data_IF_579731957210
#
_entry.id   IF_579731957210
#
_cell.length_a   1.000
_cell.length_b   1.000
_cell.length_c   1.000
_cell.angle_alpha   90.00
_cell.angle_beta   90.00
_cell.angle_gamma   90.00
#
_symmetry.space_group_name_H-M   'P 1'
#
loop_
_entity.id
_entity.type
_entity.pdbx_description
1 polymer ?
#
# COMPACT_ATOMS: atom_id res chain seq x y z
N UNK A 1 13.05 -18.25 9.72
CA UNK A 1 13.14 -17.99 7.95
C UNK A 1 11.83 -16.96 7.80
N UNK A 2 10.64 -17.28 7.20
CA UNK A 2 9.74 -16.45 6.90
C UNK A 2 9.70 -15.33 7.17
N UNK A 3 9.81 -15.35 9.09
CA UNK A 3 9.64 -13.91 9.72
C UNK A 3 10.99 -12.83 9.08
N UNK A 4 12.48 -13.41 9.40
CA UNK A 4 13.35 -12.24 8.68
C UNK A 4 12.94 -11.78 7.28
N UNK A 5 12.46 -12.64 6.68
CA UNK A 5 11.99 -12.07 5.15
C UNK A 5 10.87 -11.38 4.96
N UNK A 6 10.12 -11.40 5.42
CA UNK A 6 9.42 -10.73 6.14
C UNK A 6 9.45 -9.08 6.59
N UNK A 7 10.47 -9.44 7.66
CA UNK A 7 10.58 -8.02 8.61
C UNK A 7 11.71 -7.02 7.43
N UNK A 8 12.46 -7.81 6.77
CA UNK A 8 13.39 -7.31 6.32
C UNK A 8 12.63 -6.10 4.96
N UNK A 9 11.46 -7.40 3.98
CA UNK A 9 11.02 -6.40 2.95
C UNK A 9 10.07 -5.69 3.49
N UNK A 10 9.65 -5.74 4.70
CA UNK A 10 9.30 -4.15 5.08
C UNK A 10 9.85 -3.43 5.20
N UNK A 11 11.38 -3.42 5.88
CA UNK A 11 11.97 -2.47 5.89
C UNK A 11 13.03 -1.82 4.70
N UNK A 12 12.99 -2.53 3.68
CA UNK A 12 13.81 -2.23 2.11
C UNK A 12 12.20 -1.54 1.95
N UNK A 13 10.97 -2.40 1.99
CA UNK A 13 9.64 -1.58 1.14
C UNK A 13 10.12 0.41 1.57
N UNK A 14 10.14 0.22 3.08
CA UNK A 14 10.51 1.95 3.52
C UNK A 14 11.21 2.18 2.91
N UNK A 15 12.02 1.89 2.69
CA UNK A 15 13.60 2.88 2.29
C UNK A 15 13.38 3.22 0.79
N UNK A 16 13.00 2.35 -0.14
CA UNK A 16 12.54 2.16 -1.20
C UNK A 16 10.89 3.56 -1.54
N UNK A 17 10.18 3.09 -0.29
CA UNK A 17 9.13 4.50 -0.43
C UNK A 17 9.71 5.81 0.04
N UNK A 18 10.38 6.01 1.16
CA UNK A 18 11.07 7.18 1.39
C UNK A 18 11.77 7.96 0.52
N UNK A 19 12.90 7.12 -0.09
CA UNK A 19 13.56 7.38 -1.65
C UNK A 19 12.45 7.78 -3.03
N UNK A 20 11.84 7.13 -3.31
CA UNK A 20 10.71 7.30 -4.31
C UNK A 20 10.18 8.69 -3.70
N UNK A 21 9.46 8.51 -3.01
CA UNK A 21 8.53 9.92 -2.56
C UNK A 21 9.23 11.08 -2.42
N UNK A 22 10.41 11.11 -1.91
CA UNK A 22 11.64 11.99 -1.65
C UNK A 22 12.33 12.47 -3.20
N UNK A 23 12.02 12.19 -4.37
CA UNK A 23 12.50 11.89 -5.85
C UNK A 23 11.52 12.71 -6.33
N UNK A 24 10.41 12.00 -5.84
CA UNK A 24 8.91 12.41 -7.04
C UNK A 24 9.04 11.46 -8.36
N UNK A 25 9.13 10.35 -7.88
CA UNK A 25 9.38 9.28 -9.25
C UNK A 25 8.23 8.71 -10.12
N UNK A 26 7.29 9.05 -8.67
CA UNK A 26 5.81 8.66 -9.69
C UNK A 26 5.53 9.75 -10.86
N UNK A 27 5.36 10.97 -10.03
CA UNK A 27 5.21 12.32 -10.87
C UNK A 27 5.89 12.14 -12.29
N UNK A 28 7.39 12.34 -12.03
CA UNK A 28 8.54 12.23 -13.03
C UNK A 28 8.34 11.18 -14.04
N UNK A 29 7.39 9.87 -13.85
CA UNK A 29 7.40 9.11 -14.55
C UNK A 29 5.87 9.22 -15.39
N UNK A 30 4.87 9.37 -14.78
CA UNK A 30 3.63 10.42 -15.44
C UNK A 30 3.75 11.31 -16.26
N UNK A 31 4.69 12.64 -16.11
CA UNK A 31 5.00 13.46 -17.28
C UNK A 31 6.06 13.05 -18.04
N UNK A 32 6.89 12.33 -18.00
CA UNK A 32 7.75 11.77 -18.93
C UNK A 32 6.60 10.98 -20.38
N UNK A 33 5.81 9.72 -19.68
CA UNK A 33 4.95 9.69 -20.71
C UNK A 33 3.66 10.90 -21.32
N UNK A 34 3.27 11.44 -20.33
CA UNK A 34 2.95 12.96 -21.72
C UNK A 34 3.48 13.64 -22.52
N UNK A 35 4.89 14.06 -21.50
CA UNK A 35 5.99 14.75 -23.04
C UNK A 35 6.53 14.17 -23.96
N UNK A 36 5.77 12.29 -24.14
CA UNK A 36 6.54 11.48 -25.13
C UNK A 36 5.19 11.53 -25.98
N UNK A 37 3.98 11.28 -25.65
CA UNK A 37 2.24 11.80 -26.11
C UNK A 37 2.52 13.00 -26.82
N UNK A 38 3.04 14.04 -26.34
CA UNK A 38 2.57 14.93 -26.71
C UNK A 38 3.86 15.10 -28.13
N UNK A 39 4.94 15.10 -27.82
CA UNK A 39 6.13 15.15 -29.04
C UNK A 39 6.94 16.10 -28.11
N UNK A 40 8.14 16.31 -29.35
CA UNK A 40 9.43 17.17 -28.97
C UNK A 40 9.27 18.08 -29.45
N UNK A 41 8.33 18.20 -30.48
CA UNK A 41 7.87 19.20 -31.51
C UNK A 41 7.60 20.40 -30.57
N UNK A 42 7.36 21.66 -31.36
CA UNK A 42 7.24 22.84 -30.85
C UNK A 42 6.11 22.89 -30.30
N UNK A 43 4.90 22.65 -30.98
CA UNK A 43 3.72 22.39 -30.28
C UNK A 43 3.33 21.78 -29.51
N UNK A 44 3.72 20.21 -29.03
CA UNK A 44 4.11 19.68 -28.50
C UNK A 44 4.80 19.80 -26.93
N UNK A 45 5.60 20.76 -27.12
CA UNK A 45 6.39 21.23 -25.91
C UNK A 45 5.75 22.50 -25.35
N UNK A 46 4.95 23.45 -26.38
CA UNK A 46 3.93 24.23 -26.01
C UNK A 46 2.83 23.67 -25.28
N UNK A 47 1.96 22.71 -25.62
CA UNK A 47 1.26 21.72 -25.37
C UNK A 47 1.90 21.35 -24.03
N UNK A 48 2.42 20.67 -23.49
CA UNK A 48 3.27 20.21 -22.76
C UNK A 48 3.35 21.53 -21.12
N UNK A 49 3.73 22.30 -21.70
CA UNK A 49 4.18 23.36 -20.10
C UNK A 49 2.86 23.72 -20.05
N UNK A 50 2.15 24.16 -21.15
CA UNK A 50 0.26 24.88 -20.78
C UNK A 50 -0.32 23.41 -20.11
N UNK A 51 -0.44 22.80 -20.40
CA UNK A 51 -1.13 21.59 -19.74
C UNK A 51 -0.53 21.31 -18.51
N UNK A 52 0.67 20.92 -18.41
CA UNK A 52 1.61 21.86 -16.56
C UNK A 52 1.22 22.75 -15.68
N UNK A 53 0.35 23.90 -16.49
CA UNK A 53 0.57 25.11 -15.98
C UNK A 53 -1.21 25.15 -15.78
N UNK A 54 -1.93 24.00 -16.02
CA UNK A 54 -3.29 24.21 -16.29
C UNK A 54 -4.28 24.32 -14.19
N UNK A 55 -4.81 24.90 -14.30
CA UNK A 55 -5.26 25.18 -13.33
C UNK A 55 -6.30 23.69 -12.49
N UNK A 56 -6.73 23.03 -13.50
CA UNK A 56 -7.24 21.98 -12.68
C UNK A 56 -6.09 20.66 -13.04
N UNK A 57 -4.70 20.72 -13.24
CA UNK A 57 -3.94 19.95 -13.24
C UNK A 57 -3.18 20.17 -12.06
N UNK A 58 -2.94 21.83 -11.80
CA UNK A 58 -1.74 22.42 -10.75
C UNK A 58 -2.63 22.16 -9.68
N UNK A 59 -4.13 22.22 -9.19
CA UNK A 59 -4.61 21.54 -7.92
C UNK A 59 -4.81 20.32 -7.43
N UNK A 60 -4.24 19.51 -8.46
CA UNK A 60 -4.13 17.82 -7.97
C UNK A 60 -2.47 17.52 -7.61
N UNK A 61 -1.63 18.72 -7.36
CA UNK A 61 -0.37 18.52 -7.07
C UNK A 61 -0.33 18.73 -5.51
N UNK A 62 0.35 18.08 -4.34
CA UNK A 62 0.85 17.81 -3.05
C UNK A 62 0.97 18.92 -3.21
N UNK A 63 2.10 20.06 -3.57
CA UNK A 63 2.14 21.32 -2.94
C UNK A 63 2.88 22.24 -4.31
N UNK A 64 2.92 23.55 -4.85
CA UNK A 64 3.32 24.28 -5.48
C UNK A 64 5.03 23.74 -6.58
N UNK A 65 5.18 23.41 -5.42
CA UNK A 65 6.82 22.46 -5.51
C UNK A 65 6.41 21.69 -6.50
N UNK A 66 5.97 20.92 -6.60
CA UNK A 66 5.68 19.30 -6.90
C UNK A 66 4.85 19.23 -8.07
N UNK A 67 5.74 18.21 -8.66
CA UNK A 67 4.29 17.75 -9.52
C UNK A 67 3.11 16.51 -9.72
N UNK A 68 1.81 16.71 -9.74
CA UNK A 68 1.01 15.37 -9.79
C UNK A 68 1.34 14.56 -9.76
N UNK A 69 1.19 13.06 -9.18
CA UNK A 69 1.27 11.66 -8.90
C UNK A 69 0.88 11.27 -9.59
N UNK A 70 -0.72 11.67 -10.07
CA UNK A 70 -1.27 10.57 -10.28
C UNK A 70 -2.56 11.86 -11.11
N UNK A 71 -3.28 11.54 -12.65
CA UNK A 71 -3.77 12.54 -12.80
C UNK A 71 -5.03 11.84 -13.94
N UNK A 72 -6.17 12.39 -13.42
CA UNK A 72 -7.23 11.23 -13.83
C UNK A 72 -7.80 11.37 -15.35
N UNK A 73 -7.75 10.54 -16.38
CA UNK A 73 -7.70 10.76 -17.79
C UNK A 73 -8.98 11.54 -17.81
N UNK A 74 -10.13 11.51 -17.82
CA UNK A 74 -11.26 12.49 -17.66
C UNK A 74 -10.70 14.29 -17.64
N UNK A 75 -10.03 14.49 -16.58
CA UNK A 75 -9.33 15.70 -16.20
C UNK A 75 -8.18 16.26 -17.13
N UNK A 76 -7.65 15.44 -17.83
CA UNK A 76 -6.22 15.34 -18.68
C UNK A 76 -6.97 15.57 -20.06
N UNK A 77 -8.36 15.29 -20.59
CA UNK A 77 -8.86 15.05 -21.57
C UNK A 77 -9.37 16.54 -21.79
N UNK A 78 -10.06 16.91 -20.58
CA UNK A 78 -10.90 17.97 -20.72
C UNK A 78 -9.97 19.29 -20.92
N UNK A 79 -8.56 18.90 -20.03
CA UNK A 79 -7.54 20.23 -19.61
C UNK A 79 -6.20 20.54 -21.07
N UNK A 80 -6.32 19.07 -21.77
CA UNK A 80 -5.47 19.26 -22.97
C UNK A 80 -6.54 19.56 -24.30
N UNK A 81 -7.90 19.98 -24.44
CA UNK A 81 -8.87 20.26 -24.82
C UNK A 81 -8.91 21.57 -25.14
N UNK A 82 -9.15 22.52 -23.84
CA UNK A 82 -9.26 23.56 -22.96
C UNK A 82 -7.53 24.45 -23.36
N UNK A 83 -6.68 23.70 -23.50
CA UNK A 83 -5.22 24.13 -23.65
C UNK A 83 -4.89 24.26 -25.32
N UNK A 84 -5.23 22.80 -25.89
CA UNK A 84 -5.62 23.40 -27.17
C UNK A 84 -5.76 24.75 -27.75
N UNK A 85 -7.45 24.95 -27.57
CA UNK A 85 -8.26 25.86 -28.22
C UNK A 85 -7.78 26.99 -27.62
N UNK A 86 -6.84 27.51 -26.37
CA UNK A 86 -6.69 28.28 -26.04
C UNK A 86 -5.11 29.32 -26.83
N UNK A 87 -4.56 27.98 -27.08
CA UNK A 87 -3.17 28.03 -27.87
C UNK A 87 -3.28 28.27 -29.11
N UNK A 88 -4.47 27.38 -29.74
CA UNK A 88 -4.96 28.09 -30.97
C UNK A 88 -5.48 28.97 -31.38
N UNK A 89 -6.40 29.68 -30.49
CA UNK A 89 -6.84 30.66 -30.90
C UNK A 89 -6.20 32.57 -30.39
N UNK A 90 -5.08 32.28 -29.65
CA UNK A 90 -3.69 32.81 -29.61
C UNK A 90 -3.00 33.06 -30.98
N UNK A 91 -2.72 32.04 -32.01
CA UNK A 91 -2.04 32.23 -32.72
C UNK A 91 -2.78 32.49 -34.35
N UNK A 92 -3.81 32.15 -34.40
CA UNK A 92 -4.63 32.45 -35.46
C UNK A 92 -5.97 33.42 -35.29
N UNK A 93 -5.68 34.66 -36.24
CA UNK A 93 -6.71 35.34 -35.66
C UNK A 93 -8.18 35.61 -36.32
N UNK A 94 -9.02 34.39 -37.09
CA UNK A 94 -10.38 34.33 -37.73
C UNK A 94 -10.54 32.74 -37.30
N UNK A 95 -12.15 32.87 -37.06
CA UNK A 95 -12.86 31.83 -37.36
C UNK A 95 -13.43 30.99 -36.02
N UNK A 96 -14.19 29.58 -35.74
CA UNK A 96 -14.64 30.15 -34.66
C UNK A 96 -13.35 28.73 -33.95
N UNK A 97 -13.25 28.85 -32.62
CA UNK A 97 -12.06 27.96 -31.77
C UNK A 97 -13.34 26.57 -31.48
N UNK A 98 -13.71 25.92 -32.07
CA UNK A 98 -14.41 24.46 -31.63
C UNK A 98 -12.70 23.31 -31.60
N UNK A 99 -13.97 22.40 -30.89
CA UNK A 99 -12.16 21.39 -31.09
C UNK A 99 -11.61 20.64 -32.46
N UNK A 100 -12.72 20.70 -33.20
CA UNK A 100 -12.51 20.62 -34.69
C UNK A 100 -11.46 21.66 -35.61
N UNK A 101 -11.36 22.91 -35.40
CA UNK A 101 -11.07 23.73 -36.07
C UNK A 101 -9.80 23.91 -35.58
N UNK A 102 -9.32 24.02 -33.85
CA UNK A 102 -8.51 23.84 -33.23
C UNK A 102 -7.36 22.68 -34.00
N UNK A 103 -7.90 21.56 -34.07
CA UNK A 103 -6.99 20.19 -34.50
C UNK A 103 -6.90 20.47 -36.27
N UNK A 104 -7.57 20.97 -36.87
CA UNK A 104 -7.29 21.37 -37.82
C UNK A 104 -6.25 22.14 -38.60
N UNK A 105 -6.27 23.27 -37.72
CA UNK A 105 -5.16 24.23 -37.49
C UNK A 105 -3.81 23.62 -36.89
N UNK A 106 -3.79 22.40 -36.78
CA UNK A 106 -2.21 21.95 -36.51
C UNK A 106 -1.55 21.47 -37.63
N UNK A 107 -0.02 22.15 -37.57
CA UNK A 107 0.71 21.35 -38.00
C UNK A 107 0.72 19.71 -39.00
N UNK A 108 1.20 19.78 -40.24
CA UNK A 108 1.02 18.08 -40.38
C UNK A 108 2.14 17.06 -39.72
N UNK A 109 3.52 18.25 -39.39
CA UNK A 109 4.69 17.75 -38.85
C UNK A 109 4.71 16.88 -37.79
N UNK A 110 3.63 17.52 -36.51
CA UNK A 110 3.21 17.11 -35.06
C UNK A 110 2.47 15.43 -35.39
N UNK A 111 3.65 14.94 -34.14
CA UNK A 111 3.28 13.76 -33.79
C UNK A 111 1.89 13.97 -33.36
N UNK A 112 1.54 14.60 -32.41
CA UNK A 112 0.25 14.62 -31.80
C UNK A 112 -1.23 15.35 -32.31
N UNK A 113 -1.30 15.84 -33.51
CA UNK A 113 -1.70 16.27 -34.59
C UNK A 113 -2.57 15.12 -34.98
N UNK A 114 -1.44 13.97 -35.43
CA UNK A 114 -1.90 12.77 -36.00
C UNK A 114 -2.74 12.28 -35.44
N UNK A 115 -2.96 12.09 -33.52
CA UNK A 115 -3.77 11.21 -33.32
C UNK A 115 -4.70 12.01 -32.84
N UNK A 116 -4.66 13.75 -32.86
CA UNK A 116 -5.73 14.21 -32.32
C UNK A 116 -7.12 14.11 -33.61
N UNK A 117 -6.12 14.51 -34.97
CA UNK A 117 -6.95 14.19 -36.09
C UNK A 117 -7.17 12.84 -36.40
N UNK A 118 -7.20 11.30 -35.71
CA UNK A 118 -7.53 10.30 -35.90
C UNK A 118 -8.71 10.37 -35.21
N UNK A 119 -8.08 10.34 -33.54
CA UNK A 119 -9.97 10.10 -32.70
C UNK A 119 -10.59 11.35 -32.77
N UNK A 120 -10.35 12.41 -33.43
CA UNK A 120 -11.59 13.63 -33.93
C UNK A 120 -12.31 12.95 -34.94
N UNK A 121 -11.81 12.08 -36.21
CA UNK A 121 -12.09 11.64 -36.75
C UNK A 121 -13.51 10.06 -36.60
N UNK A 122 -12.96 9.61 -35.52
CA UNK A 122 -13.44 8.45 -35.16
C UNK A 122 -14.59 8.81 -34.39
N UNK A 123 -14.85 10.22 -33.62
CA UNK A 123 -15.54 11.16 -32.94
C UNK A 123 -17.01 11.18 -33.85
N UNK A 124 -16.70 11.25 -35.09
CA UNK A 124 -17.55 12.19 -36.05
C UNK A 124 -18.11 13.37 -36.02
N UNK A 125 -16.74 14.17 -35.20
CA UNK A 125 -17.45 15.56 -35.06
C UNK A 125 -17.93 15.69 -33.83
N UNK A 126 -18.08 14.22 -32.99
CA UNK A 126 -19.11 14.95 -31.55
C UNK A 126 -17.71 15.53 -30.21
N UNK A 127 -18.07 16.28 -29.43
CA UNK A 127 -17.32 16.66 -28.76
C UNK A 127 -17.22 15.89 -27.68
N UNK A 128 -17.86 15.24 -26.79
CA UNK A 128 -18.44 14.48 -25.88
C UNK A 128 -17.68 13.30 -26.08
N UNK A 129 -17.99 13.03 -27.22
CA UNK A 129 -17.24 11.28 -27.78
C UNK A 129 -15.94 11.54 -27.71
N UNK A 130 -15.23 12.58 -28.24
CA UNK A 130 -13.66 13.11 -28.93
C UNK A 130 -13.31 12.96 -27.31
N UNK A 131 -13.51 13.45 -26.15
CA UNK A 131 -12.88 13.75 -25.06
C UNK A 131 -12.80 12.14 -24.63
N UNK A 132 -13.92 11.54 -24.40
CA UNK A 132 -14.03 10.20 -23.85
C UNK A 132 -13.01 9.32 -24.55
N UNK A 133 -12.86 9.34 -25.97
CA UNK A 133 -12.08 8.70 -27.19
C UNK A 133 -10.22 9.07 -26.89
N UNK A 134 -9.88 10.29 -26.18
CA UNK A 134 -9.04 10.64 -25.96
C UNK A 134 -8.29 10.60 -24.42
N UNK A 135 -9.49 10.59 -23.15
CA UNK A 135 -9.33 10.01 -22.17
C UNK A 135 -8.99 8.49 -22.22
N UNK A 136 -9.37 7.50 -22.77
CA UNK A 136 -9.12 6.31 -23.45
C UNK A 136 -8.17 5.95 -23.89
N UNK A 137 -7.47 6.64 -24.92
CA UNK A 137 -6.31 6.28 -25.44
C UNK A 137 -4.92 7.04 -24.31
N UNK A 138 -5.39 8.11 -23.35
CA UNK A 138 -4.65 8.37 -22.22
C UNK A 138 -4.41 7.24 -21.14
N UNK A 139 -5.62 6.57 -20.91
CA UNK A 139 -5.41 5.38 -19.93
C UNK A 139 -4.62 4.21 -20.83
N UNK A 140 -4.95 3.87 -21.92
CA UNK A 140 -4.28 3.10 -22.39
C UNK A 140 -2.55 3.47 -22.49
N UNK A 141 -2.22 4.71 -22.43
CA UNK A 141 -0.20 5.11 -22.64
C UNK A 141 -0.41 5.08 -21.05
N UNK A 142 -1.06 5.21 -19.95
CA UNK A 142 -0.89 5.22 -18.89
C UNK A 142 -0.16 3.87 -18.01
N UNK A 143 -1.42 2.98 -18.57
CA UNK A 143 -0.69 1.37 -18.59
C UNK A 143 0.40 1.10 -19.18
N UNK A 144 0.92 1.45 -20.35
CA UNK A 144 2.33 0.95 -20.95
C UNK A 144 3.15 1.89 -20.06
N UNK A 145 3.01 3.28 -19.53
CA UNK A 145 4.27 3.97 -18.58
C UNK A 145 3.86 3.62 -17.68
N UNK A 146 2.92 2.74 -16.96
CA UNK A 146 2.95 2.21 -15.58
C UNK A 146 4.03 1.18 -15.49
N UNK A 147 3.79 0.09 -16.53
CA UNK A 147 4.59 -1.10 -17.08
C UNK A 147 6.18 -0.70 -16.77
N UNK A 148 6.33 0.42 -17.60
CA UNK A 148 7.97 1.13 -17.39
C UNK A 148 8.64 1.30 -15.87
N UNK A 149 7.71 2.12 -15.37
CA UNK A 149 7.80 2.12 -13.49
C UNK A 149 8.03 0.96 -13.24
N UNK A 150 6.81 0.09 -12.80
CA UNK A 150 7.07 -0.95 -12.56
C UNK A 150 8.63 -1.93 -12.98
N UNK A 151 8.90 -1.91 -14.02
CA UNK A 151 10.37 -2.19 -14.18
C UNK A 151 12.00 -2.24 -13.54
N UNK A 152 11.39 -0.58 -13.19
CA UNK A 152 12.63 0.06 -12.87
C UNK A 152 12.53 0.04 -10.82
N UNK A 153 11.22 0.16 -10.60
CA UNK A 153 11.02 -0.15 -9.75
C UNK A 153 11.10 -1.40 -8.94
N UNK A 154 11.12 -2.42 -9.39
CA UNK A 154 11.75 -3.99 -9.12
C UNK A 154 13.22 -3.62 -9.07
N UNK A 155 13.88 -3.13 -9.94
CA UNK A 155 15.35 -3.12 -10.14
C UNK A 155 15.86 -2.09 -8.79
N UNK A 156 15.12 -1.22 -8.48
CA UNK A 156 15.27 -0.11 -7.47
C UNK A 156 15.21 -1.07 -6.13
N UNK A 157 14.28 -1.87 -5.66
CA UNK A 157 13.91 -2.72 -5.03
C UNK A 157 15.01 -3.51 -4.64
N UNK A 158 14.79 -4.27 -5.66
CA UNK A 158 16.59 -5.65 -5.60
C UNK A 158 18.01 -4.65 -5.16
N UNK A 159 18.11 -3.58 -5.62
CA UNK A 159 19.56 -2.45 -4.98
C UNK A 159 19.32 -2.11 -3.62
N UNK A 160 17.82 -1.80 -3.40
CA UNK A 160 17.95 -1.15 -2.27
C UNK A 160 18.17 -2.59 -1.11
N UNK A 161 17.56 -3.61 -1.36
CA UNK A 161 17.35 -4.75 -0.44
C UNK A 161 18.84 -5.43 -0.25
N UNK A 162 19.77 -5.60 -1.84
CA UNK A 162 20.90 -5.72 -1.83
C UNK A 162 21.88 -4.57 -0.59
N UNK A 163 21.55 -3.41 -0.70
CA UNK A 163 22.60 -2.49 0.34
C UNK A 163 22.15 -2.98 1.60
N UNK A 164 21.01 -3.04 2.00
CA UNK A 164 20.70 -3.01 3.17
C UNK A 164 21.12 -4.34 4.02
N UNK A 165 21.01 -5.68 2.79
CA UNK A 165 21.76 -6.56 3.48
C UNK A 165 23.04 -6.72 3.77
N UNK A 166 23.82 -6.10 3.00
CA UNK A 166 25.29 -5.69 3.24
C UNK A 166 25.42 -4.65 4.01
N UNK A 167 24.82 -3.54 4.32
CA UNK A 167 24.97 -2.56 5.34
C UNK A 167 24.38 -3.30 6.97
N UNK A 168 23.48 -4.20 7.07
CA UNK A 168 23.20 -4.43 7.87
C UNK A 168 23.85 -5.84 8.06
N UNK A 169 24.26 -6.55 7.62
CA UNK A 169 24.94 -7.91 8.02
C UNK A 169 24.28 -8.69 7.55
N UNK A 170 23.13 -8.73 6.90
CA UNK A 170 21.41 -9.58 7.25
C UNK A 170 22.06 -10.48 5.78
N UNK A 171 22.29 -11.96 6.57
CA UNK A 171 22.47 -12.94 5.57
C UNK A 171 21.95 -14.16 5.87
N UNK A 172 21.17 -14.52 4.54
CA UNK A 172 20.03 -15.65 4.53
C UNK A 172 20.53 -16.76 5.19
N UNK A 173 21.92 -17.03 4.33
CA UNK A 173 22.76 -18.65 4.93
C UNK A 173 23.13 -18.81 6.08
N UNK A 174 23.69 -17.45 6.82
CA UNK A 174 24.16 -17.60 8.01
C UNK A 174 22.96 -17.76 8.88
N UNK A 175 21.98 -16.72 8.70
CA UNK A 175 20.94 -16.49 9.90
C UNK A 175 20.13 -18.40 9.81
N UNK A 176 19.98 -18.58 8.72
CA UNK A 176 19.53 -20.38 8.48
C UNK A 176 19.97 -21.33 9.06
N UNK A 177 21.54 -20.70 9.06
CA UNK A 177 22.04 -21.98 9.85
C UNK A 177 22.06 -21.63 11.08
N UNK A 178 22.00 -20.75 11.81
CA UNK A 178 21.96 -20.20 13.26
C UNK A 178 20.42 -20.52 13.50
N UNK A 179 19.47 -20.87 13.00
CA UNK A 179 18.23 -21.07 13.08
C UNK A 179 17.95 -22.39 13.11
N UNK A 180 18.61 -23.51 12.13
CA UNK A 180 19.15 -24.42 12.02
C UNK A 180 19.39 -25.50 13.11
N UNK A 181 20.84 -24.83 13.88
CA UNK A 181 21.72 -25.21 15.22
C UNK A 181 20.85 -24.91 16.24
N UNK A 182 20.36 -23.59 16.85
CA UNK A 182 20.16 -23.39 17.64
C UNK A 182 18.50 -23.31 17.45
N UNK A 183 18.10 -24.55 18.74
CA UNK A 183 16.62 -24.48 18.64
C UNK A 183 15.86 -23.36 19.45
N UNK A 184 16.33 -23.36 20.43
CA UNK A 184 16.04 -21.81 21.53
C UNK A 184 15.40 -20.58 20.39
N UNK A 185 16.69 -20.21 19.59
CA UNK A 185 16.73 -19.14 19.06
C UNK A 185 15.24 -19.60 17.95
N UNK A 186 15.48 -20.25 17.79
CA UNK A 186 14.14 -20.42 16.54
C UNK A 186 12.51 -20.85 17.14
N UNK A 187 12.97 -20.99 17.97
CA UNK A 187 11.18 -21.11 19.38
C UNK A 187 11.00 -19.27 19.32
N UNK A 188 12.19 -18.68 19.66
CA UNK A 188 11.78 -16.99 19.63
C UNK A 188 11.39 -15.97 19.17
N UNK A 189 11.89 -16.78 17.96
CA UNK A 189 11.63 -16.01 16.37
C UNK A 189 10.35 -16.23 15.83
N UNK A 190 9.88 -17.65 16.23
CA UNK A 190 8.79 -17.91 15.71
C UNK A 190 7.76 -17.58 16.87
N UNK A 191 7.86 -17.45 17.83
CA UNK A 191 7.19 -16.42 18.99
C UNK A 191 6.50 -15.12 18.83
N UNK A 192 8.09 -14.53 18.08
CA UNK A 192 8.09 -13.33 17.58
C UNK A 192 7.22 -13.41 15.83
N UNK A 193 6.94 -14.06 15.25
CA UNK A 193 6.44 -14.13 14.44
C UNK A 193 5.00 -14.28 14.68
N UNK A 194 4.28 -15.03 15.62
CA UNK A 194 2.88 -14.95 16.26
C UNK A 194 3.05 -13.59 16.77
N UNK A 195 3.36 -12.77 17.22
CA UNK A 195 3.17 -11.31 17.72
C UNK A 195 2.95 -10.64 16.15
N UNK A 196 3.79 -10.68 15.68
CA UNK A 196 3.12 -10.60 13.99
C UNK A 196 2.08 -10.28 13.62
N UNK A 197 1.64 -11.84 13.60
CA UNK A 197 0.26 -12.09 12.93
C UNK A 197 -0.71 -11.55 13.72
N UNK A 198 -0.56 -10.84 14.79
CA UNK A 198 -1.32 -10.01 15.53
C UNK A 198 -1.97 -8.77 15.40
N UNK A 199 -0.77 -7.92 15.10
CA UNK A 199 -0.13 -6.80 15.39
C UNK A 199 -0.30 -5.90 13.42
N UNK A 200 0.13 -7.02 12.80
CA UNK A 200 0.25 -6.55 10.82
C UNK A 200 -1.22 -7.06 10.89
N UNK A 201 -2.32 -5.98 9.92
CA UNK A 201 -3.14 -5.58 8.88
C UNK A 201 -2.03 -5.72 7.36
N UNK A 202 -2.57 -7.00 6.72
CA UNK A 202 -2.17 -7.01 5.37
C UNK A 202 -2.84 -5.96 4.77
N UNK A 203 -2.26 -6.06 3.36
CA UNK A 203 -3.06 -4.97 2.42
C UNK A 203 -3.93 -3.21 3.16
N UNK A 204 -2.53 -2.86 3.83
CA UNK A 204 -2.91 -1.12 4.38
C UNK A 204 -2.07 -0.73 2.90
N UNK A 205 -3.13 0.40 2.25
CA UNK A 205 -2.62 1.69 0.72
C UNK A 205 -1.25 1.59 0.95
N UNK A 206 0.11 1.34 -0.19
CA UNK A 206 0.93 1.99 -0.13
C UNK A 206 0.89 3.33 0.64
N UNK A 207 2.42 3.30 1.68
CA UNK A 207 2.07 5.06 1.94
C UNK A 207 1.95 4.79 3.65
N UNK A 208 1.13 3.90 4.38
CA UNK A 208 1.63 3.66 5.77
C UNK A 208 2.62 3.35 6.06
N UNK A 209 3.42 3.93 6.93
CA UNK A 209 4.72 3.74 7.63
C UNK A 209 4.22 2.25 8.52
N UNK A 210 5.71 1.35 7.72
CA UNK A 210 5.12 -0.03 8.77
C UNK A 210 5.38 -0.25 10.37
N UNK A 211 5.45 1.07 11.25
CA UNK A 211 5.48 1.43 12.53
C UNK A 211 5.36 0.21 13.17
N UNK A 212 3.99 -0.18 12.79
CA UNK A 212 3.67 -1.50 14.01
C UNK A 212 4.05 -2.80 13.31
N UNK A 213 4.04 -2.95 12.38
CA UNK A 213 4.95 -4.51 11.81
C UNK A 213 6.62 -4.34 12.88
N UNK A 214 6.99 -3.14 12.43
CA UNK A 214 8.49 -3.06 13.15
C UNK A 214 9.02 -3.09 14.28
N UNK A 215 7.59 -2.35 14.88
CA UNK A 215 7.60 -2.17 16.14
C UNK A 215 7.14 -3.78 16.93
N UNK A 216 6.07 -4.40 16.26
CA UNK A 216 5.88 -5.73 16.83
C UNK A 216 6.97 -6.74 16.98
N UNK A 217 8.24 -6.91 16.20
CA UNK A 217 8.58 -7.37 16.46
C UNK A 217 9.83 -7.48 17.56
N UNK A 218 9.59 -5.96 18.36
CA UNK A 218 10.17 -5.60 19.63
C UNK A 218 12.00 -5.69 19.08
N UNK A 219 12.37 -4.97 20.10
CA UNK A 219 13.74 -4.89 19.72
C UNK A 219 14.83 -6.14 19.80
N UNK A 220 14.74 -7.40 20.20
CA UNK A 220 14.71 -8.54 20.69
C UNK A 220 15.29 -9.24 19.22
N UNK A 221 14.65 -9.37 17.89
CA UNK A 221 15.36 -10.05 17.22
C UNK A 221 15.96 -9.51 16.56
N UNK A 222 16.66 -8.43 16.33
CA UNK A 222 18.09 -7.65 16.23
C UNK A 222 18.67 -8.26 16.98
N UNK A 223 18.74 -8.24 18.33
CA UNK A 223 19.30 -8.54 19.61
C UNK A 223 20.40 -9.98 19.35
N UNK A 224 19.18 -11.23 18.70
CA UNK A 224 19.84 -12.47 19.24
C UNK A 224 19.90 -13.31 17.78
N UNK A 225 19.96 -13.01 16.44
CA UNK A 225 19.98 -13.15 14.84
C UNK A 225 21.49 -12.97 15.11
N UNK A 226 22.46 -13.41 14.17
CA UNK A 226 24.04 -13.12 14.00
C UNK A 226 23.34 -12.03 12.96
N UNK A 227 23.12 -10.63 13.00
CA UNK A 227 23.38 -10.20 11.77
C UNK A 227 24.08 -8.73 12.48
N UNK A 228 24.81 -7.90 11.74
CA UNK A 228 25.35 -6.88 11.80
C UNK A 228 26.78 -7.14 12.02
N UNK A 229 27.75 -5.98 11.99
CA UNK A 229 28.96 -5.71 11.78
C UNK A 229 29.71 -5.83 13.87
N UNK A 230 30.70 -6.46 13.38
CA UNK A 230 31.55 -7.59 12.73
C UNK A 230 30.56 -8.55 13.09
N UNK A 231 30.46 -9.31 12.25
CA UNK A 231 29.30 -11.29 11.81
C UNK A 231 29.88 -12.04 13.11
N UNK A 232 28.53 -12.34 13.45
CA UNK A 232 29.59 -13.46 14.74
C UNK A 232 29.65 -14.74 14.74
N UNK A 233 29.64 -15.10 13.10
CA UNK A 233 30.19 -16.30 12.48
C UNK A 233 31.76 -16.24 12.16
N UNK A 234 31.47 -14.64 11.91
CA UNK A 234 33.55 -14.47 11.75
C UNK A 234 34.14 -14.39 12.24
N UNK A 235 33.52 -13.61 14.08
CA UNK A 235 34.06 -13.80 15.29
C UNK A 235 34.75 -15.04 15.92
N UNK A 236 34.17 -16.11 15.34
CA UNK A 236 34.20 -17.61 16.10
C UNK A 236 34.90 -18.45 14.88
N UNK A 237 35.11 -17.90 14.12
CA UNK A 237 36.60 -18.42 12.56
C UNK A 237 38.05 -18.00 13.34
N UNK A 238 38.40 -19.55 13.40
CA UNK A 238 40.05 -19.13 14.24
C UNK A 238 40.67 -19.24 12.67
N UNK A 239 41.41 -18.39 12.70
CA UNK A 239 42.06 -18.18 11.45
C UNK A 239 42.14 -18.66 9.83
N UNK A 240 40.69 -18.25 9.68
CA UNK A 240 40.47 -18.34 7.84
C UNK A 240 41.31 -17.77 6.85
N UNK A 241 42.31 -18.74 6.50
CA UNK A 241 43.33 -18.13 5.41
C UNK A 241 43.00 -19.15 4.02
N UNK A 242 43.27 -18.04 3.15
CA UNK A 242 43.09 -18.61 1.47
C UNK A 242 41.77 -19.21 1.34
N UNK A 243 41.75 -20.63 1.16
CA UNK A 243 40.41 -21.05 0.50
C UNK A 243 39.14 -20.71 1.34
N UNK A 244 39.83 -21.06 2.57
CA UNK A 244 38.11 -20.79 3.81
C UNK A 244 37.48 -19.91 3.46
N UNK A 245 38.77 -18.95 3.41
CA UNK A 245 37.94 -17.57 3.86
C UNK A 245 37.06 -16.79 2.38
N UNK A 246 37.41 -17.44 1.05
CA UNK A 246 36.99 -17.24 -0.15
C UNK A 246 35.53 -18.01 0.08
N UNK A 247 35.59 -19.04 0.36
CA UNK A 247 34.73 -19.76 0.16
C UNK A 247 33.36 -19.05 1.34
N UNK A 248 33.71 -18.70 2.68
CA UNK A 248 32.75 -17.89 3.17
C UNK A 248 32.24 -16.81 2.78
N UNK A 249 32.82 -15.94 2.25
CA UNK A 249 32.85 -14.67 1.31
C UNK A 249 31.58 -15.13 0.45
N UNK A 250 32.32 -16.10 -0.09
CA UNK A 250 30.92 -16.51 -1.02
C UNK A 250 29.62 -17.24 -0.73
N UNK A 251 29.61 -17.72 -0.13
CA UNK A 251 27.71 -18.22 1.09
C UNK A 251 27.80 -16.73 1.60
N UNK A 252 28.29 -15.64 1.80
CA UNK A 252 27.84 -14.48 2.64
C UNK A 252 27.40 -13.40 1.38
N UNK A 253 28.10 -13.33 0.21
CA UNK A 253 27.34 -12.92 -0.97
C UNK A 253 26.06 -13.96 -1.84
N UNK A 254 26.01 -15.16 -1.27
CA UNK A 254 25.17 -15.86 -1.58
C UNK A 254 23.39 -15.60 -1.09
N UNK A 255 24.04 -15.10 0.32
CA UNK A 255 22.83 -14.98 1.45
C UNK A 255 22.96 -13.72 1.50
N UNK A 256 23.40 -12.64 1.04
CA UNK A 256 23.00 -10.88 0.47
C UNK A 256 22.05 -11.03 -0.81
N UNK A 257 22.50 -12.05 -1.54
CA UNK A 257 21.41 -12.29 -2.93
C UNK A 257 20.14 -12.91 -2.52
N UNK A 258 20.32 -13.79 -1.48
CA UNK A 258 18.69 -14.28 -1.41
C UNK A 258 18.03 -13.38 -0.32
N UNK A 259 18.66 -12.92 0.13
CA UNK A 259 18.15 -11.29 1.24
C UNK A 259 17.24 -10.50 -0.32
N UNK A 260 18.34 -10.15 -1.30
CA UNK A 260 17.52 -8.79 -2.12
C UNK A 260 16.73 -9.75 -3.05
N UNK A 261 16.66 -11.04 -3.41
CA UNK A 261 15.67 -11.75 -4.14
C UNK A 261 14.43 -11.84 -3.14
N UNK A 262 14.27 -11.69 -1.69
CA UNK A 262 13.22 -12.13 -1.11
C UNK A 262 12.47 -11.10 -1.39
N UNK A 263 13.34 -9.43 -1.00
CA UNK A 263 12.68 -8.49 -1.12
C UNK A 263 11.60 -8.33 -2.48
N UNK A 264 11.90 -8.81 -3.58
CA UNK A 264 11.57 -8.62 -4.85
C UNK A 264 10.11 -9.24 -4.64
N UNK A 265 9.84 -10.40 -4.17
CA UNK A 265 8.05 -10.89 -3.92
C UNK A 265 7.85 -10.13 -2.82
N UNK A 266 8.17 -9.17 -1.69
CA UNK A 266 7.75 -8.27 -1.76
C UNK A 266 7.35 -8.88 0.02
N UNK A 267 6.45 -8.38 1.09
CA UNK A 267 5.98 -8.50 2.25
C UNK A 267 4.70 -9.66 2.59
N UNK A 268 4.07 -8.88 1.65
CA UNK A 268 2.58 -9.79 1.54
C UNK A 268 2.43 -11.27 1.45
N UNK A 269 4.00 -11.86 0.05
CA UNK A 269 3.58 -13.12 0.33
C UNK A 269 4.33 -13.39 1.68
N UNK A 270 5.51 -12.94 2.44
CA UNK A 270 6.15 -13.64 3.73
C UNK A 270 5.30 -13.76 4.59
N UNK A 271 4.16 -12.61 4.85
CA UNK A 271 2.96 -12.33 6.06
C UNK A 271 1.51 -13.31 5.52
N UNK A 272 1.42 -13.83 4.53
CA UNK A 272 0.90 -15.25 4.46
C UNK A 272 1.28 -16.29 4.56
N UNK A 273 2.97 -16.64 3.99
CA UNK A 273 3.50 -17.81 4.29
C UNK A 273 3.59 -17.90 5.66
N UNK A 274 3.67 -17.17 6.60
CA UNK A 274 4.37 -16.92 8.33
C UNK A 274 2.45 -17.21 8.87
N UNK A 275 1.66 -16.98 8.14
CA UNK A 275 -0.12 -17.10 8.42
C UNK A 275 -0.52 -18.65 8.09
N UNK A 276 0.33 -19.33 7.20
CA UNK A 276 -0.28 -20.63 6.87
C UNK A 276 0.84 -21.33 7.54
N UNK A 277 2.10 -21.22 8.02
CA UNK A 277 2.97 -22.02 8.59
C UNK A 277 2.84 -22.25 9.70
N UNK A 278 2.86 -21.08 10.64
CA UNK A 278 2.62 -20.91 12.04
C UNK A 278 1.58 -21.68 12.53
N UNK A 279 0.40 -22.21 12.24
CA UNK A 279 -0.43 -22.76 12.34
C UNK A 279 -0.34 -24.35 12.47
N UNK A 280 0.41 -24.75 11.54
CA UNK A 280 0.87 -26.44 10.89
C UNK A 280 2.05 -26.54 12.03
N UNK A 281 2.55 -25.95 12.76
CA UNK A 281 3.49 -25.74 13.66
C UNK A 281 2.64 -26.41 15.08
N UNK A 282 1.21 -25.92 15.46
CA UNK A 282 0.83 -26.37 16.38
C UNK A 282 -0.99 -27.53 16.45
N UNK A 283 -0.61 -28.28 16.62
CA UNK A 283 -1.62 -28.96 16.42
C UNK A 283 -2.58 -28.23 16.86
N UNK A 284 -3.44 -28.05 16.56
CA UNK A 284 -4.62 -26.94 17.10
C UNK A 284 -5.71 -25.96 15.94
N UNK A 285 -6.73 -25.70 15.88
CA UNK A 285 -6.98 -24.71 15.00
C UNK A 285 -7.01 -23.40 15.20
N UNK A 286 -6.32 -22.56 14.39
CA UNK A 286 -6.32 -21.25 14.59
C UNK A 286 -7.91 -20.09 14.43
N UNK A 287 -7.79 -19.95 15.59
CA UNK A 287 -9.06 -18.96 15.56
C UNK A 287 -9.41 -18.23 14.25
N UNK A 288 -11.29 -18.24 13.96
CA UNK A 288 -11.01 -18.05 12.75
C UNK A 288 -10.93 -16.29 12.10
N UNK A 289 -10.40 -16.48 11.10
CA UNK A 289 -9.89 -15.26 10.47
C UNK A 289 -10.97 -14.56 9.73
N UNK A 290 -11.32 -13.19 10.85
CA UNK A 290 -12.29 -11.98 9.49
C UNK A 290 -11.83 -12.32 8.40
N UNK A 291 -11.48 -12.65 7.33
CA UNK A 291 -11.14 -12.47 5.86
C UNK A 291 -12.06 -11.02 5.49
N UNK A 292 -11.34 -10.04 5.35
CA UNK A 292 -11.82 -8.89 4.53
C UNK A 292 -12.12 -9.17 3.35
N UNK A 293 -13.15 -9.76 2.54
CA UNK A 293 -14.21 -9.11 1.59
C UNK A 293 -13.41 -8.39 1.26
N UNK A 294 -12.72 -8.50 -0.45
CA UNK A 294 -12.12 -7.57 -0.83
C UNK A 294 -13.15 -6.43 -1.14
N UNK A 295 -12.93 -5.32 -0.89
CA UNK A 295 -13.99 -4.53 -1.60
C UNK A 295 -14.64 -4.83 -2.91
N UNK A 296 -15.54 -5.33 -3.01
CA UNK A 296 -16.12 -4.99 -4.08
C UNK A 296 -16.04 -3.86 -5.08
N UNK A 297 -15.44 -4.62 -6.66
CA UNK A 297 -15.96 -3.44 -7.20
C UNK A 297 -16.76 -2.49 -7.33
N UNK A 298 -17.32 -1.69 -7.59
CA UNK A 298 -18.87 -0.93 -7.41
C UNK A 298 -19.76 -2.01 -8.13
N UNK A 299 -20.85 -2.34 -7.17
CA UNK A 299 -21.91 -3.54 -7.83
C UNK A 299 -23.02 -2.76 -9.04
N UNK A 300 -22.76 -3.16 -10.34
CA UNK A 300 -24.22 -2.35 -11.01
C UNK A 300 -25.29 -2.72 -10.27
N UNK A 301 -26.68 -1.81 -10.26
CA UNK A 301 -27.51 -2.91 -9.81
C UNK A 301 -28.55 -3.88 -10.34
N UNK A 302 -29.00 -4.82 -9.51
CA UNK A 302 -29.77 -6.01 -9.88
C UNK A 302 -29.08 -7.24 -10.15
N UNK A 303 -30.20 -8.24 -9.15
CA UNK A 303 -30.43 -9.61 -8.87
C UNK A 303 -30.02 -10.14 -7.11
N UNK A 304 -30.85 -11.02 -6.32
CA UNK A 304 -31.88 -11.30 -5.73
C UNK A 304 -30.82 -11.94 -4.32
N UNK A 305 -31.21 -11.37 -2.98
CA UNK A 305 -30.64 -11.96 -1.70
C UNK A 305 -30.20 -13.13 -1.90
N UNK A 306 -29.28 -13.74 -1.10
CA UNK A 306 -29.22 -14.63 -0.42
C UNK A 306 -28.86 -15.09 1.01
N UNK A 307 -29.62 -15.68 1.71
CA UNK A 307 -29.82 -16.40 2.96
C UNK A 307 -28.40 -16.24 3.90
N UNK A 308 -28.71 -15.61 5.16
CA UNK A 308 -27.86 -15.77 6.41
C UNK A 308 -27.36 -17.70 6.50
N UNK A 309 -25.89 -17.40 6.83
CA UNK A 309 -25.88 -18.43 8.21
C UNK A 309 -25.33 -18.17 9.43
N UNK A 310 -25.34 -18.65 10.64
CA UNK A 310 -25.53 -18.00 12.01
C UNK A 310 -24.13 -17.94 11.76
N UNK A 311 -23.98 -17.37 13.62
CA UNK A 311 -22.58 -16.82 14.20
C UNK A 311 -22.34 -17.24 15.74
N UNK A 312 -21.11 -18.12 15.65
CA UNK A 312 -20.61 -18.63 16.84
C UNK A 312 -19.84 -17.14 17.41
N UNK A 313 -19.96 -16.48 18.24
CA UNK A 313 -19.53 -15.41 19.01
C UNK A 313 -17.97 -15.58 19.84
N UNK A 314 -17.23 -15.18 18.86
CA UNK A 314 -15.57 -15.64 19.26
C UNK A 314 -15.69 -13.60 19.73
N UNK A 315 -15.76 -12.97 21.06
CA UNK A 315 -15.79 -11.83 21.54
C UNK A 315 -14.49 -11.55 21.61
N UNK A 316 -13.65 -10.87 20.78
CA UNK A 316 -12.11 -10.30 21.02
C UNK A 316 -11.83 -8.61 21.88
N UNK A 317 -10.87 -8.96 23.33
CA UNK A 317 -10.81 -7.98 23.78
C UNK A 317 -9.68 -7.15 22.33
N UNK A 318 -10.62 -5.75 22.35
CA UNK A 318 -9.37 -5.12 21.03
C UNK A 318 -9.23 -3.87 21.80
N UNK A 319 -8.24 -3.05 21.15
CA UNK A 319 -8.12 -1.68 21.55
C UNK A 319 -9.26 -1.12 22.38
N UNK A 320 -9.36 0.08 23.09
CA UNK A 320 -10.69 0.84 22.99
C UNK A 320 -10.95 1.94 22.37
N UNK A 321 -12.10 1.82 21.90
CA UNK A 321 -12.65 2.94 20.63
C UNK A 321 -12.60 4.63 21.34
N UNK A 322 -12.96 5.34 20.62
CA UNK A 322 -12.77 7.19 21.26
C UNK A 322 -14.21 7.01 22.06
N UNK A 323 -15.23 6.31 22.07
CA UNK A 323 -16.04 6.26 22.95
C UNK A 323 -16.08 5.38 24.41
N UNK A 324 -15.33 4.38 24.35
CA UNK A 324 -14.89 3.65 25.57
C UNK A 324 -13.99 4.56 26.34
N UNK A 325 -13.00 4.51 25.59
CA UNK A 325 -11.76 5.39 26.19
C UNK A 325 -12.41 6.43 26.95
N UNK A 326 -13.75 7.29 26.66
CA UNK A 326 -14.09 8.68 26.78
C UNK A 326 -14.93 8.04 28.07
N UNK A 327 -15.90 6.66 28.25
CA UNK A 327 -16.52 6.09 29.74
C UNK A 327 -15.54 6.10 30.46
N UNK A 328 -13.98 5.07 29.74
CA UNK A 328 -12.61 4.92 30.94
C UNK A 328 -12.49 6.22 31.69
N UNK A 329 -12.38 7.18 31.02
CA UNK A 329 -11.72 8.86 31.57
C UNK A 329 -12.81 8.84 32.68
N UNK A 330 -14.04 9.08 32.17
CA UNK A 330 -15.44 9.39 32.99
C UNK A 330 -15.48 8.43 34.35
N UNK A 331 -14.82 7.31 34.52
CA UNK A 331 -15.83 6.66 35.85
C UNK A 331 -16.31 6.08 35.30
N UNK A 332 -17.59 5.81 33.98
CA UNK A 332 -18.49 5.23 34.13
C UNK A 332 -18.84 4.24 33.42
N UNK A 333 -17.41 3.27 33.77
CA UNK A 333 -17.45 1.78 33.00
C UNK A 333 -18.52 1.30 33.73
N UNK A 334 -18.33 1.10 35.12
CA UNK A 334 -19.14 0.19 36.01
C UNK A 334 -20.91 0.54 36.08
N UNK A 335 -21.18 1.84 35.52
CA UNK A 335 -22.33 2.14 35.02
C UNK A 335 -23.12 1.98 34.12
N UNK A 336 -22.15 1.29 33.13
CA UNK A 336 -22.33 0.78 31.62
C UNK A 336 -22.41 -0.65 31.71
N UNK A 337 -21.95 -1.27 33.23
CA UNK A 337 -22.12 -2.31 33.34
C UNK A 337 -23.24 -2.87 34.07
N UNK A 338 -23.50 -1.98 35.11
CA UNK A 338 -24.76 -1.96 36.08
C UNK A 338 -26.03 -2.06 34.99
N UNK A 339 -26.02 -1.31 33.70
CA UNK A 339 -27.11 -1.53 32.48
C UNK A 339 -27.33 -2.68 31.94
N UNK A 340 -25.98 -2.91 31.28
CA UNK A 340 -25.66 -4.20 30.48
C UNK A 340 -25.93 -5.36 31.47
N UNK A 341 -26.01 -5.79 33.13
CA UNK A 341 -26.26 -6.20 33.96
C UNK A 341 -25.31 -7.56 34.14
N UNK A 342 -24.18 -6.88 34.31
CA UNK A 342 -22.74 -7.68 34.57
C UNK A 342 -22.09 -7.14 35.55
N UNK A 343 -21.45 -8.13 35.95
CA UNK A 343 -20.39 -7.90 37.10
C UNK A 343 -19.69 -6.49 36.82
N UNK A 344 -19.61 -5.37 38.21
CA UNK A 344 -18.94 -4.25 38.01
C UNK A 344 -17.81 -3.93 38.22
N UNK A 345 -16.68 -5.02 37.68
CA UNK A 345 -15.72 -4.70 37.32
C UNK A 345 -14.58 -3.59 36.73
N UNK A 346 -15.09 -2.51 36.47
CA UNK A 346 -15.03 -1.06 35.70
C UNK A 346 -13.82 -1.74 34.70
N UNK A 347 -13.75 -2.68 34.14
CA UNK A 347 -13.12 -3.17 33.12
C UNK A 347 -13.83 -3.23 31.65
N UNK A 348 -13.86 -3.53 30.44
CA UNK A 348 -14.24 -4.28 29.52
C UNK A 348 -14.02 -5.52 29.50
N UNK A 349 -13.88 -6.20 30.35
CA UNK A 349 -13.62 -7.49 30.23
C UNK A 349 -14.80 -8.57 29.52
N UNK A 350 -13.94 -9.52 29.26
CA UNK A 350 -14.98 -10.51 28.02
C UNK A 350 -16.29 -10.63 28.86
N UNK A 351 -16.82 -10.94 29.69
CA UNK A 351 -18.46 -10.92 30.31
C UNK A 351 -18.89 -9.21 29.64
N UNK A 352 -18.25 -8.76 29.76
CA UNK A 352 -19.11 -7.24 29.26
C UNK A 352 -19.32 -6.84 27.63
N UNK A 353 -18.26 -7.77 27.24
CA UNK A 353 -17.93 -7.19 25.73
C UNK A 353 -18.81 -8.06 25.30
N UNK A 354 -19.16 -9.73 25.92
CA UNK A 354 -20.21 -10.66 25.65
C UNK A 354 -21.90 -9.65 25.86
N UNK A 355 -22.23 -8.96 26.97
CA UNK A 355 -22.98 -8.39 26.95
C UNK A 355 -22.98 -7.28 26.14
N UNK A 356 -22.23 -6.25 25.44
CA UNK A 356 -22.31 -5.53 24.30
C UNK A 356 -23.29 -6.20 23.35
N UNK A 357 -22.28 -7.28 22.60
CA UNK A 357 -22.89 -7.98 21.61
C UNK A 357 -24.19 -8.35 21.50
N UNK A 358 -24.66 -8.98 22.82
CA UNK A 358 -26.20 -9.40 23.23
C UNK A 358 -27.10 -7.81 22.92
N UNK A 359 -26.23 -7.07 23.48
CA UNK A 359 -27.46 -5.29 23.59
C UNK A 359 -27.54 -4.92 22.02
N UNK A 360 -26.28 -5.30 21.28
CA UNK A 360 -26.43 -4.66 20.16
C UNK A 360 -27.18 -5.05 19.06
N UNK A 361 -27.12 -6.92 19.30
CA UNK A 361 -27.98 -7.75 18.66
C UNK A 361 -29.73 -7.50 19.20
N UNK A 362 -30.02 -7.49 20.09
CA UNK A 362 -31.50 -6.98 20.57
C UNK A 362 -31.80 -5.85 19.79
N UNK A 363 -30.99 -4.77 19.81
CA UNK A 363 -31.44 -3.74 19.29
C UNK A 363 -31.26 -3.53 17.77
N UNK A 364 -30.87 -4.68 17.14
CA UNK A 364 -30.68 -4.70 15.54
C UNK A 364 -29.77 -3.58 15.03
N UNK A 365 -28.47 -3.62 15.96
CA UNK A 365 -27.11 -2.75 16.01
C UNK A 365 -26.12 -4.25 15.52
N UNK A 366 -25.38 -3.69 14.57
CA UNK A 366 -23.88 -4.34 14.11
C UNK A 366 -23.42 -5.08 15.58
N UNK A 367 -23.15 -6.29 15.52
CA UNK A 367 -22.79 -7.30 16.80
C UNK A 367 -20.97 -6.68 16.70
N UNK A 368 -20.19 -5.22 17.09
CA UNK A 368 -18.76 -5.27 17.18
C UNK A 368 -18.39 -5.39 18.39
N UNK A 369 -19.39 -5.73 19.21
CA UNK A 369 -18.74 -5.77 20.68
C UNK A 369 -18.26 -4.49 21.70
N UNK A 370 -18.27 -3.40 20.63
CA UNK A 370 -17.59 -2.37 20.76
C UNK A 370 -18.85 -1.14 21.29
N UNK A 371 -18.53 -0.33 22.28
CA UNK A 371 -19.76 0.72 22.68
C UNK A 371 -19.48 2.01 21.49
N UNK A 372 -21.04 1.96 21.34
CA UNK A 372 -21.12 3.31 19.98
C UNK A 372 -22.18 4.44 21.09
N UNK A 373 -22.09 5.36 20.57
CA UNK A 373 -22.97 6.63 20.76
C UNK A 373 -24.33 6.25 20.77
N UNK A 374 -24.83 5.78 19.91
CA UNK A 374 -26.34 4.94 19.99
C UNK A 374 -26.76 3.54 20.97
N UNK A 375 -25.86 2.88 21.13
CA UNK A 375 -25.65 2.08 22.05
C UNK A 375 -25.94 2.77 24.07
N UNK A 376 -25.11 3.81 23.87
CA UNK A 376 -25.39 4.68 25.47
C UNK A 376 -26.30 5.17 25.53
N UNK A 377 -26.83 6.09 24.38
CA UNK A 377 -28.23 6.80 24.46
C UNK A 377 -29.25 5.63 25.08
N UNK A 378 -29.28 4.36 24.29
CA UNK A 378 -30.02 3.50 24.14
C UNK A 378 -30.10 3.04 25.63
N UNK A 379 -28.86 2.95 26.25
CA UNK A 379 -29.00 2.28 27.29
C UNK A 379 -29.44 3.62 28.65
N UNK A 380 -29.73 4.80 28.02
CA UNK A 380 -29.40 5.52 29.61
C UNK A 380 -28.61 6.16 30.17
N UNK A 381 -26.85 5.38 29.69
CA UNK A 381 -25.54 6.23 29.92
C UNK A 381 -24.89 7.05 29.20
N UNK A 382 -24.77 8.17 30.02
CA UNK A 382 -23.69 9.39 29.35
C UNK A 382 -22.67 8.95 28.81
N UNK A 383 -21.92 9.29 27.96
CA UNK A 383 -20.62 9.04 27.20
C UNK A 383 -19.48 9.87 28.50
#
# INVERSE_FOLDING_TARGET
MVLVFFVFSVLVSTVTEVFNTAHNRRGKCLWAGIDRLLGTEEIGLELARLLRAHPAIASLASNDADKASYLPSPVFASALVDVLIGMMKSRVTQSPYGIGEAIAALPGTERIGGVLRFLWRQANGDAAAFERNLAAYFDQLMDRVSGWYKRGAQRRCFLAGLLCAVVLNIDAVHVARALWNEPHLAEQVAGDGQRVLVSYQPNQPPGTPPDKAVSAVGHGLAAELPIGWPARWYRNMVHPTGLDLAAEMMWTAIGFLVMACACLVGAPLWFQLLGTLLPLRLAGPVPDRVTPVAPAAPAYPGAPAAQAPQVVANVRQGPLNFVEERIVANGKVKALQLALGVGQTGEFDVDTRGAIVREQAARGFARTGQVTTALLQGLGVDA
#
